data_IF_082868159195
#
_entry.id   IF_082868159195
#
_cell.length_a   1.000
_cell.length_b   1.000
_cell.length_c   1.000
_cell.angle_alpha   90.00
_cell.angle_beta   90.00
_cell.angle_gamma   90.00
#
_symmetry.space_group_name_H-M   'P 1'
#
loop_
_entity.id
_entity.type
_entity.pdbx_description
1 polymer ?
#
# COMPACT_ATOMS: atom_id res chain seq x y z
N UNK A 1 2.24 17.56 -8.17
CA UNK A 1 3.54 17.72 -6.86
C UNK A 1 4.00 18.39 -6.02
N UNK A 2 3.76 18.37 -4.86
CA UNK A 2 3.80 19.83 -3.69
C UNK A 2 4.99 20.06 -3.69
N UNK A 3 5.29 21.47 -3.93
CA UNK A 3 6.47 22.29 -3.71
C UNK A 3 6.68 22.15 -2.07
N UNK A 4 7.04 20.93 -1.14
CA UNK A 4 7.82 21.53 -0.03
C UNK A 4 8.60 22.17 -0.01
N UNK A 5 8.43 23.27 0.84
CA UNK A 5 9.39 24.17 0.94
C UNK A 5 11.05 23.83 1.42
N UNK A 6 11.85 23.87 0.93
CA UNK A 6 12.97 23.21 1.05
C UNK A 6 13.60 22.00 1.02
N UNK A 7 12.61 20.85 0.24
CA UNK A 7 13.14 19.94 0.00
C UNK A 7 13.90 19.68 -1.95
N UNK A 8 14.73 19.41 -2.28
CA UNK A 8 15.38 19.32 -3.60
C UNK A 8 14.65 17.86 -3.92
N UNK A 9 14.23 17.85 -5.12
CA UNK A 9 13.76 16.75 -5.80
C UNK A 9 14.34 16.13 -6.81
N UNK A 10 15.57 15.42 -6.45
CA UNK A 10 16.23 14.98 -7.45
C UNK A 10 16.44 13.99 -8.40
N UNK A 11 15.11 13.19 -8.31
CA UNK A 11 14.55 12.20 -9.52
C UNK A 11 13.16 11.62 -8.82
N UNK A 12 12.80 11.66 -10.32
CA UNK A 12 11.26 11.00 -10.11
C UNK A 12 11.11 9.72 -10.94
N UNK A 13 10.71 8.59 -10.08
CA UNK A 13 10.35 7.43 -11.20
C UNK A 13 9.36 7.27 -11.45
N UNK A 14 8.83 7.01 -12.71
CA UNK A 14 7.37 6.70 -13.59
C UNK A 14 7.53 5.56 -13.54
N UNK A 15 6.48 4.77 -13.24
CA UNK A 15 6.51 3.25 -14.09
C UNK A 15 6.10 2.40 -13.02
N UNK A 16 5.99 2.27 -11.57
CA UNK A 16 5.36 1.01 -10.89
C UNK A 16 3.83 1.42 -11.81
N UNK A 17 3.77 0.22 -13.41
CA UNK A 17 2.59 -0.59 -14.03
C UNK A 17 2.05 -1.54 -12.39
N UNK A 18 0.94 -1.69 -12.42
CA UNK A 18 0.50 -2.54 -11.49
C UNK A 18 1.22 -3.36 -10.77
N UNK A 19 2.26 -4.07 -11.17
CA UNK A 19 3.45 -4.74 -10.88
C UNK A 19 4.64 -4.47 -10.11
N UNK A 20 4.60 -5.21 -9.33
CA UNK A 20 6.08 -5.02 -8.52
C UNK A 20 7.18 -4.73 -9.32
N UNK A 21 8.26 -3.42 -8.80
CA UNK A 21 9.33 -3.43 -9.58
C UNK A 21 10.56 -4.44 -10.31
N UNK A 22 10.75 -4.51 -11.49
CA UNK A 22 11.68 -5.46 -11.60
C UNK A 22 13.00 -4.70 -10.99
N UNK A 23 14.04 -5.92 -11.14
CA UNK A 23 14.95 -5.77 -10.19
C UNK A 23 16.57 -4.58 -10.59
N UNK A 24 15.95 -4.40 -12.31
CA UNK A 24 16.35 -3.22 -12.74
C UNK A 24 16.51 -1.79 -12.16
N UNK A 25 14.94 -1.69 -12.11
CA UNK A 25 14.34 -0.43 -11.43
C UNK A 25 14.37 0.03 -10.19
N UNK A 26 14.45 -1.41 -9.47
CA UNK A 26 14.81 -1.25 -7.96
C UNK A 26 16.54 -0.88 -7.89
N UNK A 27 17.40 -1.28 -8.61
CA UNK A 27 18.40 -0.83 -8.55
C UNK A 27 18.91 0.54 -8.89
N UNK A 28 18.09 0.62 -10.41
CA UNK A 28 18.21 2.59 -10.60
C UNK A 28 17.43 3.29 -9.64
N UNK A 29 16.92 2.88 -8.74
CA UNK A 29 16.39 3.91 -7.70
C UNK A 29 16.98 3.97 -6.62
N UNK A 30 17.92 3.07 -5.90
CA UNK A 30 18.61 3.04 -4.64
C UNK A 30 20.50 3.23 -4.80
N UNK A 31 20.29 2.53 -6.30
CA UNK A 31 21.59 2.84 -6.46
C UNK A 31 22.65 4.49 -6.28
N UNK A 32 21.75 5.37 -7.15
CA UNK A 32 22.54 6.67 -6.74
C UNK A 32 22.58 7.32 -5.37
N UNK A 33 21.54 6.60 -4.04
CA UNK A 33 21.51 7.18 -2.93
C UNK A 33 22.81 6.32 -2.73
N UNK A 34 23.23 4.89 -2.49
CA UNK A 34 24.19 4.60 -2.12
C UNK A 34 25.68 5.13 -2.32
N UNK A 35 25.36 5.48 -3.83
CA UNK A 35 26.81 6.22 -4.28
C UNK A 35 26.82 7.36 -4.00
N UNK A 36 25.66 8.33 -3.43
CA UNK A 36 26.06 9.62 -2.78
C UNK A 36 26.29 9.42 -1.76
N UNK A 37 25.94 7.98 -0.34
CA UNK A 37 26.32 7.73 0.90
C UNK A 37 28.06 7.82 0.71
N UNK A 38 28.25 6.74 -0.28
CA UNK A 38 29.94 6.34 -0.26
C UNK A 38 30.43 7.58 -0.62
N UNK A 39 30.01 8.44 -1.03
CA UNK A 39 30.96 9.59 -1.57
C UNK A 39 30.80 10.79 -0.61
N UNK A 40 30.11 10.39 0.33
CA UNK A 40 30.18 11.49 1.66
C UNK A 40 29.54 12.81 1.37
N UNK A 41 29.01 12.56 0.04
CA UNK A 41 27.70 13.79 0.16
C UNK A 41 26.53 14.00 0.88
N UNK A 42 25.99 12.48 1.33
CA UNK A 42 24.97 12.81 1.84
C UNK A 42 25.23 11.84 3.31
N UNK A 43 24.59 12.26 4.45
CA UNK A 43 24.77 11.39 5.78
C UNK A 43 23.82 10.53 5.67
N UNK A 44 22.56 10.23 5.32
CA UNK A 44 22.00 9.55 5.67
C UNK A 44 20.88 8.99 4.71
N UNK A 45 20.29 7.84 4.28
CA UNK A 45 19.10 7.30 3.58
C UNK A 45 18.32 6.87 4.50
N UNK A 46 16.70 8.05 4.67
CA UNK A 46 15.45 7.28 5.06
C UNK A 46 14.63 6.74 4.18
N UNK A 47 13.86 5.73 4.19
CA UNK A 47 12.69 5.68 3.18
C UNK A 47 11.62 5.69 4.19
N UNK A 48 10.29 6.67 3.68
CA UNK A 48 9.14 6.71 4.11
C UNK A 48 8.52 5.90 2.81
N UNK A 49 7.55 5.14 3.75
CA UNK A 49 6.49 4.12 2.93
C UNK A 49 5.23 3.81 4.07
N UNK A 50 4.15 3.30 3.71
CA UNK A 50 3.51 2.71 4.03
C UNK A 50 2.86 1.57 4.46
N UNK A 51 3.58 0.49 5.51
CA UNK A 51 3.61 -0.91 6.16
C UNK A 51 2.22 -1.45 6.24
N UNK A 52 2.34 -2.56 5.53
CA UNK A 52 0.94 -3.50 5.70
C UNK A 52 0.98 -4.28 6.84
N UNK A 53 0.31 -4.12 7.96
CA UNK A 53 -0.22 -4.94 8.95
C UNK A 53 -1.42 -5.89 8.84
N UNK A 54 -2.13 -5.20 8.07
CA UNK A 54 -2.90 -5.91 7.89
C UNK A 54 -4.38 -4.89 6.85
N UNK A 55 -5.43 -5.60 5.79
CA UNK A 55 -6.60 -5.16 5.26
C UNK A 55 -7.22 -3.87 5.90
N UNK A 56 -6.86 -4.07 7.80
CA UNK A 56 -7.46 -2.72 8.16
C UNK A 56 -6.66 -2.03 9.06
N UNK A 57 -5.09 -2.34 8.61
CA UNK A 57 -4.62 -0.94 9.57
C UNK A 57 -3.07 -1.54 8.59
N UNK A 58 -2.93 -0.07 8.20
CA UNK A 58 -1.81 0.11 7.67
C UNK A 58 -0.91 1.17 8.57
N UNK A 59 0.28 1.61 8.90
CA UNK A 59 1.04 2.52 9.06
C UNK A 59 2.06 2.74 8.35
N UNK A 60 2.11 4.35 8.46
CA UNK A 60 3.09 5.26 7.66
C UNK A 60 4.47 5.07 8.47
N UNK A 61 5.67 4.81 7.69
CA UNK A 61 6.83 4.47 8.47
C UNK A 61 8.08 5.37 7.59
N UNK A 62 9.09 6.04 8.69
CA UNK A 62 10.08 6.46 8.09
C UNK A 62 11.18 5.06 8.72
N UNK A 63 11.93 4.49 8.07
CA UNK A 63 13.26 3.82 8.20
C UNK A 63 14.40 4.37 7.49
N UNK A 64 15.50 4.41 8.66
CA UNK A 64 16.94 4.78 8.13
C UNK A 64 16.78 3.36 7.21
N UNK A 65 17.64 3.47 5.91
CA UNK A 65 18.47 2.82 5.23
C UNK A 65 20.03 2.97 5.17
N UNK A 66 20.01 3.87 5.55
CA UNK A 66 21.74 4.33 5.73
C UNK A 66 22.03 5.06 6.59
N UNK A 67 22.84 5.51 7.36
CA UNK A 67 23.86 3.97 7.86
C UNK A 67 22.67 3.02 7.91
N UNK A 68 23.28 1.48 7.94
CA UNK A 68 22.80 0.36 8.45
C UNK A 68 22.70 0.19 9.48
N UNK A 69 21.50 0.63 10.66
CA UNK A 69 21.79 0.93 11.73
C UNK A 69 22.30 -0.49 12.75
N UNK A 70 22.43 -0.28 14.18
CA UNK A 70 22.30 -1.46 14.73
C UNK A 70 21.21 -2.59 15.00
N UNK A 71 20.29 -1.93 14.69
CA UNK A 71 18.79 -2.21 15.11
C UNK A 71 18.63 -3.41 14.09
N UNK A 72 19.51 -3.47 12.87
CA UNK A 72 19.13 -4.75 11.68
C UNK A 72 20.24 -6.08 12.52
N UNK A 73 20.84 -6.05 13.33
CA UNK A 73 22.09 -6.44 14.35
C UNK A 73 21.47 -7.28 15.39
N UNK A 74 20.62 -6.64 15.98
CA UNK A 74 20.39 -6.91 17.53
C UNK A 74 19.75 -8.08 17.68
N UNK A 75 18.44 -8.90 17.00
CA UNK A 75 17.78 -9.15 16.69
C UNK A 75 17.99 -10.88 17.02
N UNK A 76 19.31 -11.32 16.38
CA UNK A 76 19.75 -12.64 16.15
C UNK A 76 20.69 -12.74 17.53
N UNK A 77 20.45 -12.85 18.78
CA UNK A 77 20.87 -13.16 19.52
C UNK A 77 20.55 -15.21 19.95
N UNK A 78 19.98 -15.53 19.02
CA UNK A 78 20.30 -17.21 18.32
C UNK A 78 21.46 -17.55 18.44
N UNK A 79 22.53 -18.45 18.96
CA UNK A 79 23.51 -18.69 19.22
C UNK A 79 24.11 -19.88 17.96
N UNK A 80 24.43 -18.49 17.01
CA UNK A 80 25.27 -18.98 16.60
C UNK A 80 26.63 -19.24 16.90
N UNK A 81 27.16 -19.99 17.24
CA UNK A 81 28.27 -20.47 18.13
C UNK A 81 30.01 -19.79 17.09
N UNK A 82 30.28 -19.43 18.15
CA UNK A 82 31.19 -17.92 17.80
C UNK A 82 32.46 -19.04 16.59
N UNK A 83 32.50 -20.11 17.39
CA UNK A 83 33.15 -21.38 16.91
C UNK A 83 32.84 -22.04 15.17
N UNK A 84 31.36 -21.48 14.83
CA UNK A 84 31.08 -21.77 13.40
C UNK A 84 31.68 -20.61 12.44
N UNK A 85 31.53 -19.49 12.74
CA UNK A 85 31.43 -18.48 12.35
C UNK A 85 33.46 -18.16 11.84
N UNK A 86 34.19 -18.55 12.90
CA UNK A 86 35.68 -18.71 12.42
C UNK A 86 35.87 -19.63 11.43
N UNK A 87 35.10 -20.70 11.59
CA UNK A 87 35.48 -21.95 10.51
C UNK A 87 35.15 -21.68 8.91
N UNK A 88 34.48 -20.65 8.97
CA UNK A 88 33.77 -20.21 7.52
C UNK A 88 34.77 -19.57 6.65
N UNK A 89 35.13 -20.43 5.45
CA UNK A 89 35.72 -19.59 4.50
C UNK A 89 35.20 -18.74 3.79
N UNK A 90 35.65 -17.89 3.55
CA UNK A 90 34.97 -16.66 2.60
C UNK A 90 35.86 -16.23 1.31
N UNK A 91 35.60 -16.53 0.07
CA UNK A 91 35.93 -16.27 -1.22
C UNK A 91 35.15 -14.53 -1.72
N UNK A 92 36.39 -14.06 -2.43
CA UNK A 92 37.84 -14.19 -2.43
C UNK A 92 38.49 -13.05 -1.10
N UNK A 93 37.55 -12.70 -0.51
CA UNK A 93 37.74 -11.76 0.61
C UNK A 93 36.50 -11.96 1.68
N UNK A 94 36.74 -11.72 3.00
CA UNK A 94 35.40 -11.35 4.06
C UNK A 94 34.84 -9.90 3.71
N UNK A 95 35.50 -8.78 3.15
CA UNK A 95 35.18 -7.41 2.84
C UNK A 95 34.83 -6.98 1.87
N UNK A 96 35.18 -8.09 0.66
CA UNK A 96 33.88 -8.15 -0.93
C UNK A 96 32.33 -8.99 -0.57
N UNK A 97 32.85 -10.06 0.27
CA UNK A 97 31.54 -10.59 0.32
C UNK A 97 30.25 -9.50 1.34
N UNK A 98 30.91 -8.96 2.39
CA UNK A 98 30.06 -8.32 3.18
C UNK A 98 30.21 -6.59 2.45
N UNK A 99 30.83 -6.41 1.45
CA UNK A 99 30.01 -5.24 0.15
C UNK A 99 28.89 -6.04 -0.20
N UNK A 100 28.95 -6.94 -1.05
CA UNK A 100 28.05 -7.34 -1.70
C UNK A 100 26.83 -7.91 -1.14
N UNK A 101 27.35 -8.75 0.06
CA UNK A 101 26.34 -9.18 1.04
C UNK A 101 24.72 -7.99 1.18
N UNK A 102 25.92 -6.41 1.64
CA UNK A 102 24.75 -5.50 1.97
C UNK A 102 24.18 -4.77 1.12
N UNK A 103 25.23 -4.42 -0.26
CA UNK A 103 23.98 -3.66 -1.41
C UNK A 103 22.37 -4.96 -1.67
N UNK A 104 22.81 -6.04 -1.91
CA UNK A 104 21.79 -7.14 -1.97
C UNK A 104 20.69 -6.78 -1.25
N UNK A 105 20.86 -6.89 0.60
CA UNK A 105 20.21 -6.12 1.28
C UNK A 105 19.23 -5.40 1.53
N UNK A 106 20.19 -4.12 1.07
CA UNK A 106 19.11 -2.85 0.39
C UNK A 106 18.07 -3.01 -0.50
N UNK A 107 18.78 -3.57 -1.30
CA UNK A 107 17.89 -4.11 -2.22
C UNK A 107 16.43 -4.86 -2.08
N UNK A 108 16.57 -5.95 -1.37
CA UNK A 108 15.75 -6.74 -0.54
C UNK A 108 14.67 -6.24 0.07
N UNK A 109 15.22 -5.33 0.71
CA UNK A 109 14.72 -4.48 1.84
C UNK A 109 14.08 -3.57 1.19
N UNK A 110 14.45 -2.58 0.06
CA UNK A 110 13.56 -1.39 -0.53
C UNK A 110 12.42 -2.46 -1.78
N UNK A 111 12.80 -3.77 -1.98
CA UNK A 111 11.60 -4.26 -2.63
C UNK A 111 10.47 -4.43 -1.78
N UNK A 112 10.79 -5.10 -0.41
CA UNK A 112 9.62 -5.24 0.75
C UNK A 112 9.00 -3.94 1.07
N UNK A 113 9.80 -2.92 1.21
CA UNK A 113 9.08 -1.45 1.34
C UNK A 113 8.34 -1.52 0.53
N UNK A 114 8.50 -1.32 -1.20
CA UNK A 114 7.41 -1.22 -2.15
C UNK A 114 6.27 -2.29 -2.46
N UNK A 115 6.64 -3.71 -2.02
CA UNK A 115 5.50 -4.59 -1.72
C UNK A 115 4.41 -4.06 -0.59
N UNK A 116 4.95 -3.72 0.67
CA UNK A 116 4.11 -3.19 1.73
C UNK A 116 3.35 -1.80 1.24
N UNK A 117 4.06 -0.93 0.74
CA UNK A 117 3.32 -0.33 0.11
C UNK A 117 1.96 -0.74 -1.39
N UNK A 118 2.40 -1.35 -1.87
CA UNK A 118 1.26 -1.83 -3.15
C UNK A 118 0.25 -2.49 -2.14
N UNK A 119 0.59 -3.48 -0.74
CA UNK A 119 -0.39 -4.58 -0.22
C UNK A 119 -1.77 -3.39 0.16
N UNK A 120 -0.47 -2.23 0.76
CA UNK A 120 -1.45 -1.55 1.66
C UNK A 120 -2.45 -1.19 0.41
N UNK A 121 -2.01 0.00 -0.66
CA UNK A 121 -3.06 0.51 -1.31
C UNK A 121 -4.11 -0.11 -2.11
N UNK A 122 -3.78 -1.81 -2.20
CA UNK A 122 -4.72 -2.61 -3.13
C UNK A 122 -5.70 -2.92 -2.05
N UNK A 123 -5.13 -2.98 -0.52
CA UNK A 123 -5.99 -3.14 0.46
C UNK A 123 -6.99 -2.53 0.79
N UNK A 124 -6.39 -1.31 1.01
CA UNK A 124 -7.78 0.14 0.74
C UNK A 124 -8.64 0.30 -0.25
N UNK A 125 -8.23 0.01 -1.41
CA UNK A 125 -8.67 0.14 -2.80
C UNK A 125 -9.91 -0.91 -2.58
N UNK A 126 -9.60 -1.85 -2.25
CA UNK A 126 -10.62 -3.45 -1.92
C UNK A 126 -11.86 -3.14 -0.73
N UNK A 127 -11.05 -2.44 0.43
CA UNK A 127 -11.94 -1.70 1.31
C UNK A 127 -12.78 -0.85 1.10
N UNK A 128 -12.39 0.25 0.03
CA UNK A 128 -12.95 1.38 -0.12
C UNK A 128 -14.39 0.62 -1.39
N UNK A 129 -14.35 -0.23 -2.06
CA UNK A 129 -14.73 -0.86 -3.18
C UNK A 129 -15.87 -1.43 -2.32
N UNK A 130 -15.82 -2.10 -1.44
CA UNK A 130 -16.57 -3.25 -0.97
C UNK A 130 -17.74 -2.25 0.27
N UNK A 131 -17.23 -1.21 0.48
CA UNK A 131 -17.89 -0.39 1.41
C UNK A 131 -18.92 0.64 0.31
N UNK A 132 -18.72 1.22 -0.93
CA UNK A 132 -19.08 1.46 -1.85
C UNK A 132 -20.48 0.58 -2.47
N UNK A 133 -19.61 -0.44 -2.60
CA UNK A 133 -21.13 -1.95 -2.94
C UNK A 133 -21.87 -2.27 -2.06
N UNK A 134 -21.62 -2.06 -0.62
CA UNK A 134 -22.37 -2.30 0.18
C UNK A 134 -23.60 -0.80 0.34
N UNK A 135 -22.64 0.40 0.57
CA UNK A 135 -24.10 1.61 0.78
C UNK A 135 -24.76 1.32 -0.73
N UNK A 136 -24.20 0.59 -2.12
CA UNK A 136 -25.38 0.90 -3.23
C UNK A 136 -25.91 -0.43 -3.66
N UNK A 137 -25.98 -1.28 -2.79
CA UNK A 137 -26.78 -2.32 -2.72
C UNK A 137 -27.93 -1.82 -1.35
N UNK A 138 -28.04 -1.05 -0.50
CA UNK A 138 -29.14 -0.60 0.73
C UNK A 138 -29.31 0.73 0.02
N UNK A 139 -28.88 1.38 -1.14
CA UNK A 139 -29.74 2.44 -1.88
C UNK A 139 -30.77 1.65 -2.52
N UNK A 140 -30.39 0.59 -3.15
CA UNK A 140 -30.91 -0.27 -4.48
C UNK A 140 -32.39 -0.86 -3.24
N UNK A 141 -32.31 -1.00 -1.95
CA UNK A 141 -33.21 -1.97 -1.70
C UNK A 141 -34.41 -0.73 -0.85
N UNK A 142 -33.87 0.43 -0.42
CA UNK A 142 -34.58 1.44 -0.15
C UNK A 142 -35.68 2.50 -1.48
N UNK A 143 -35.04 2.22 -2.50
CA UNK A 143 -35.81 2.87 -4.06
C UNK A 143 -36.30 1.68 -4.64
N UNK A 144 -36.49 0.40 -4.40
CA UNK A 144 -37.02 -0.65 -3.94
C UNK A 144 -38.32 -0.65 -3.32
N UNK A 145 -38.66 -0.34 -2.27
CA UNK A 145 -39.15 -0.11 -1.25
C UNK A 145 -40.19 1.13 -1.55
N UNK A 146 -39.65 2.25 -1.81
CA UNK A 146 -40.42 3.40 -2.39
C UNK A 146 -40.96 3.17 -3.71
N UNK A 147 -40.39 2.44 -4.80
CA UNK A 147 -41.22 2.40 -6.54
C UNK A 147 -42.23 1.55 -5.63
N UNK A 148 -42.09 0.19 -4.74
CA UNK A 148 -43.30 -0.60 -4.22
C UNK A 148 -44.91 0.34 -3.52
N UNK A 149 -44.01 1.21 -2.82
CA UNK A 149 -45.00 2.08 -2.05
C UNK A 149 -45.62 2.77 -3.23
N UNK A 150 -44.87 3.65 -3.87
CA UNK A 150 -45.49 4.46 -5.39
C UNK A 150 -46.41 3.72 -5.91
N UNK A 151 -46.05 2.86 -6.60
CA UNK A 151 -47.00 2.11 -6.88
C UNK A 151 -48.86 1.29 -6.65
N UNK A 152 -48.11 0.52 -5.34
CA UNK A 152 -49.47 0.85 -4.48
C UNK A 152 -50.31 1.71 -4.58
N UNK A 153 -49.69 3.01 -4.16
CA UNK A 153 -50.31 4.18 -3.90
C UNK A 153 -51.35 4.47 -5.35
N UNK A 154 -50.61 4.25 -6.00
CA UNK A 154 -51.29 4.89 -7.76
C UNK A 154 -52.20 4.01 -7.96
N UNK A 155 -52.28 2.24 -7.44
CA UNK A 155 -53.25 1.48 -8.11
C UNK A 155 -54.50 1.84 -6.69
N UNK A 156 -54.04 2.22 -5.39
CA UNK A 156 -55.48 2.29 -4.97
C UNK A 156 -56.19 3.72 -5.12
N UNK A 157 -55.52 5.14 -5.36
CA UNK A 157 -55.61 5.90 -6.07
C UNK A 157 -56.82 5.71 -7.13
N UNK A 158 -56.03 4.84 -8.35
CA UNK A 158 -56.93 4.88 -9.76
C UNK A 158 -58.39 4.05 -8.75
N UNK A 159 -58.14 3.30 -7.75
CA UNK A 159 -59.27 2.14 -7.44
C UNK A 159 -60.48 3.23 -7.13
N UNK A 160 -60.03 4.30 -6.12
CA UNK A 160 -60.72 5.18 -5.28
C UNK A 160 -61.64 5.89 -6.51
N UNK A 161 -60.54 6.29 -7.38
CA UNK A 161 -61.14 7.54 -8.82
C UNK A 161 -62.47 6.44 -9.05
N UNK A 162 -62.39 4.89 -9.44
CA UNK A 162 -63.06 4.01 -10.41
C UNK A 162 -64.52 4.05 -9.38
N UNK A 163 -64.20 4.34 -8.52
CA UNK A 163 -65.59 3.72 -7.51
C UNK A 163 -66.07 5.02 -7.15
N UNK A 164 -65.43 6.37 -6.78
CA UNK A 164 -66.35 7.20 -7.03
C UNK A 164 -66.64 7.79 -8.31
N UNK A 165 -66.45 7.63 -9.23
CA UNK A 165 -67.37 7.57 -10.48
C UNK A 165 -68.60 7.00 -10.79
N UNK A 166 -68.38 5.44 -10.17
CA UNK A 166 -69.09 4.53 -10.58
C UNK A 166 -70.70 4.68 -9.31
N UNK A 167 -69.97 5.31 -7.72
CA UNK A 167 -70.96 5.99 -7.23
C UNK A 167 -71.95 7.29 -7.26
N UNK A 168 -70.86 8.19 -8.49
CA UNK A 168 -71.53 9.44 -8.80
C UNK A 168 -72.70 8.93 -10.23
N UNK A 169 -72.23 7.99 -10.67
CA UNK A 169 -73.49 7.13 -11.76
C UNK A 169 -74.73 6.72 -11.14
N UNK A 170 -74.76 6.21 -9.73
CA UNK A 170 -75.93 5.37 -9.54
C UNK A 170 -76.63 6.53 -8.80
N UNK A 171 -76.41 7.82 -8.53
CA UNK A 171 -77.24 9.11 -7.52
C UNK A 171 -77.82 9.53 -9.22
#
# INVERSE_FOLDING_TARGET
ITKLKNIEVVGVYEGASDDVPSQKERISIIQPAIDRFKSGEIDAVDVLYTKFESPIKQQVLVERLLPAGQELFIETKDDVSTNDLLSAKFEPSVDFVIDNIAERLLIAWLQHALLDAKASEHSMRMLAMKNATDNANDLIDDLTLAMNKARQGSITQELTEISSGVEALNN
#
